data_IF_121853438298
#
_entry.id   IF_121853438298
#
_cell.length_a   1.000
_cell.length_b   1.000
_cell.length_c   1.000
_cell.angle_alpha   90.00
_cell.angle_beta   90.00
_cell.angle_gamma   90.00
#
_symmetry.space_group_name_H-M   'P 1'
#
loop_
_entity.id
_entity.type
_entity.pdbx_description
1 polymer ?
#
# COMPACT_ATOMS: atom_id res chain seq x y z
N UNK A 1 -28.74 -7.27 1.91
CA UNK A 1 -28.49 -6.71 0.82
C UNK A 1 -27.71 -5.17 1.56
N UNK A 2 -28.34 -4.42 1.96
CA UNK A 2 -27.41 -3.80 2.67
C UNK A 2 -26.42 -4.13 3.45
N UNK A 3 -26.15 -4.76 4.36
CA UNK A 3 -25.07 -5.88 5.54
C UNK A 3 -24.48 -5.90 4.32
N UNK A 4 -24.11 -6.43 2.73
CA UNK A 4 -23.19 -6.65 2.10
C UNK A 4 -22.54 -5.79 1.39
N UNK A 5 -22.79 -4.49 1.04
CA UNK A 5 -23.07 -3.29 0.94
C UNK A 5 -21.69 -2.57 1.97
N UNK A 6 -22.34 -2.59 3.37
CA UNK A 6 -21.61 -2.50 4.37
C UNK A 6 -19.78 -3.53 4.51
N UNK A 7 -20.12 -4.27 4.37
CA UNK A 7 -18.98 -5.44 4.47
C UNK A 7 -18.11 -4.51 2.94
N UNK A 8 -18.40 -4.62 1.82
CA UNK A 8 -18.00 -4.46 0.68
C UNK A 8 -16.95 -3.11 0.75
N UNK A 9 -17.83 -2.06 1.61
CA UNK A 9 -17.25 -0.97 1.79
C UNK A 9 -16.37 -1.44 3.04
N UNK A 10 -16.24 -1.60 3.90
CA UNK A 10 -15.35 -1.97 5.43
C UNK A 10 -13.98 -2.56 5.06
N UNK A 11 -14.17 -3.41 3.61
CA UNK A 11 -13.31 -4.36 3.41
C UNK A 11 -12.37 -3.09 2.49
N UNK A 12 -13.26 -2.50 1.88
CA UNK A 12 -12.11 -1.06 0.52
C UNK A 12 -11.76 -0.45 1.50
N UNK A 13 -12.37 0.01 2.70
CA UNK A 13 -11.67 1.13 3.34
C UNK A 13 -10.27 0.77 4.06
N UNK A 14 -10.20 -0.67 4.62
CA UNK A 14 -9.76 -1.17 5.28
C UNK A 14 -8.14 -1.54 4.49
N UNK A 15 -8.77 -1.34 3.07
CA UNK A 15 -7.43 -0.88 1.98
C UNK A 15 -6.41 -2.23 2.01
N UNK A 16 -6.76 -3.55 2.65
CA UNK A 16 -5.79 -4.83 2.86
C UNK A 16 -5.18 -5.06 1.33
N UNK A 17 -3.85 -4.95 0.94
CA UNK A 17 -2.93 -5.38 -0.66
C UNK A 17 -2.03 -6.44 0.14
N UNK A 18 -1.90 -7.41 -0.37
CA UNK A 18 -1.15 -8.50 -0.61
C UNK A 18 1.01 -8.32 -0.21
N UNK A 19 1.37 -8.82 -0.01
CA UNK A 19 2.78 -8.45 0.20
C UNK A 19 3.42 -8.49 -1.34
N UNK A 20 2.79 -9.38 -2.25
CA UNK A 20 3.55 -9.00 -3.80
C UNK A 20 2.46 -7.80 -4.45
N UNK A 21 1.57 -7.33 -3.59
CA UNK A 21 0.65 -6.09 -4.33
C UNK A 21 1.37 -5.30 -3.46
N UNK A 22 1.88 -5.10 -2.65
CA UNK A 22 2.59 -4.01 -1.83
C UNK A 22 4.04 -3.59 -3.02
N UNK A 23 5.05 -4.99 -3.00
CA UNK A 23 5.80 -4.75 -4.53
C UNK A 23 5.64 -3.92 -5.59
N UNK A 24 4.33 -4.51 -5.83
CA UNK A 24 3.89 -4.10 -7.48
C UNK A 24 3.74 -2.76 -7.20
N UNK A 25 2.62 -2.17 -6.10
CA UNK A 25 2.88 -0.72 -5.50
C UNK A 25 3.73 0.24 -5.61
N UNK A 26 4.78 -0.42 -5.15
CA UNK A 26 6.06 0.23 -4.81
C UNK A 26 6.94 0.23 -6.17
N UNK A 27 7.02 -0.41 -6.98
CA UNK A 27 7.18 -0.17 -8.52
C UNK A 27 6.73 0.62 -9.14
N UNK A 28 5.34 0.73 -9.19
CA UNK A 28 4.53 1.14 -9.90
C UNK A 28 5.05 2.85 -9.80
N UNK A 29 4.58 2.99 -8.17
CA UNK A 29 4.70 4.10 -7.81
C UNK A 29 6.55 5.27 -8.01
N UNK A 30 7.30 3.92 -8.33
CA UNK A 30 8.85 4.63 -8.49
C UNK A 30 9.33 4.72 -10.05
N UNK A 31 7.84 4.17 -11.04
CA UNK A 31 8.49 4.37 -12.00
C UNK A 31 7.37 5.23 -12.61
N UNK A 32 6.29 5.09 -12.17
CA UNK A 32 5.25 6.88 -12.47
C UNK A 32 5.86 7.64 -12.08
N UNK A 33 6.21 8.35 -11.08
CA UNK A 33 6.54 9.50 -10.66
C UNK A 33 8.25 9.84 -11.36
N UNK A 34 8.82 9.06 -10.73
CA UNK A 34 10.28 9.18 -11.79
C UNK A 34 9.79 9.87 -13.54
N UNK A 35 9.11 9.05 -14.18
CA UNK A 35 8.76 9.22 -15.44
C UNK A 35 8.30 10.66 -15.67
N UNK A 36 7.04 10.86 -14.41
CA UNK A 36 6.34 12.11 -14.05
C UNK A 36 7.46 13.35 -14.20
N UNK A 37 7.92 12.81 -13.13
CA UNK A 37 9.24 13.99 -13.18
C UNK A 37 10.22 14.53 -14.18
N UNK A 38 10.80 13.09 -14.90
CA UNK A 38 11.56 14.02 -16.15
C UNK A 38 10.41 14.72 -16.82
N UNK A 39 9.22 13.78 -17.69
CA UNK A 39 8.59 14.72 -18.22
C UNK A 39 8.32 16.49 -17.60
N UNK A 40 7.83 15.83 -16.44
CA UNK A 40 7.24 17.15 -15.84
C UNK A 40 8.57 18.92 -16.26
N UNK A 41 9.90 18.12 -16.11
CA UNK A 41 11.27 18.97 -16.12
C UNK A 41 11.45 19.55 -17.49
N UNK A 42 11.22 18.33 -18.54
CA UNK A 42 11.25 18.70 -20.12
C UNK A 42 10.21 19.55 -20.79
N UNK A 43 9.11 19.11 -20.24
CA UNK A 43 7.83 20.34 -21.16
C UNK A 43 8.17 21.75 -20.47
N UNK A 44 8.30 21.67 -18.78
CA UNK A 44 8.64 22.73 -18.60
C UNK A 44 9.68 23.73 -18.82
N UNK A 45 10.32 22.93 -18.65
CA UNK A 45 11.73 23.73 -19.27
C UNK A 45 11.54 24.13 -20.84
N UNK A 46 11.18 23.37 -21.59
CA UNK A 46 10.70 23.93 -22.95
C UNK A 46 10.17 25.04 -23.41
N UNK A 47 9.22 25.34 -22.50
CA UNK A 47 7.90 26.47 -22.58
C UNK A 47 8.62 27.61 -21.46
N UNK A 48 9.84 26.91 -20.76
CA UNK A 48 10.36 28.34 -19.51
C UNK A 48 9.33 28.35 -18.61
N UNK A 49 8.26 27.46 -18.56
CA UNK A 49 7.00 27.91 -17.27
C UNK A 49 7.32 26.95 -15.98
N UNK A 50 7.75 27.48 -15.10
CA UNK A 50 7.69 26.44 -13.72
C UNK A 50 6.24 26.14 -13.19
N UNK A 51 5.23 27.07 -13.27
CA UNK A 51 3.86 26.30 -13.01
C UNK A 51 3.36 25.49 -13.31
N UNK A 52 4.24 25.33 -15.34
CA UNK A 52 3.51 24.15 -15.87
C UNK A 52 4.20 22.53 -15.65
N UNK A 53 5.49 22.96 -15.24
CA UNK A 53 6.15 21.74 -14.41
C UNK A 53 5.40 21.40 -13.28
N UNK A 54 5.13 22.19 -12.27
CA UNK A 54 4.54 21.98 -11.17
C UNK A 54 2.92 21.64 -11.29
N UNK A 55 2.28 21.91 -12.65
CA UNK A 55 0.73 21.47 -12.94
C UNK A 55 0.92 19.96 -13.63
N UNK A 56 2.10 19.59 -13.99
CA UNK A 56 2.37 18.16 -14.75
C UNK A 56 2.63 17.40 -13.44
N UNK A 57 3.67 17.62 -12.51
CA UNK A 57 4.32 17.07 -11.75
C UNK A 57 2.68 16.91 -10.45
N UNK A 58 2.08 17.52 -10.30
CA UNK A 58 0.55 17.32 -9.45
C UNK A 58 -0.18 16.55 -10.06
N UNK A 59 -0.28 16.31 -11.26
CA UNK A 59 -1.19 15.48 -12.28
C UNK A 59 -0.79 14.46 -12.07
N UNK A 60 0.36 14.30 -12.52
CA UNK A 60 0.96 12.60 -12.63
C UNK A 60 1.16 12.49 -10.72
N UNK A 61 1.24 12.92 -10.07
CA UNK A 61 0.86 12.45 -8.82
C UNK A 61 -0.17 12.48 -8.34
N UNK A 62 -0.85 13.14 -8.15
CA UNK A 62 -2.97 12.32 -8.38
C UNK A 62 -2.72 11.22 -9.05
N UNK A 63 -2.04 11.07 -10.31
CA UNK A 63 -2.66 10.51 -11.04
C UNK A 63 -1.78 8.58 -10.67
N UNK A 64 -0.59 9.35 -9.82
CA UNK A 64 0.14 7.62 -9.28
C UNK A 64 -0.81 7.20 -7.77
N UNK A 65 -1.18 8.33 -7.19
CA UNK A 65 -2.18 7.94 -5.90
C UNK A 65 -3.22 6.95 -6.20
N UNK A 66 -4.04 7.54 -7.26
CA UNK A 66 -5.21 6.62 -7.67
C UNK A 66 -4.54 5.31 -8.72
N UNK A 67 -3.74 5.52 -8.45
CA UNK A 67 -3.10 3.42 -9.34
C UNK A 67 -2.89 2.60 -8.39
N UNK A 68 -1.83 3.38 -7.18
CA UNK A 68 -1.53 2.54 -5.58
C UNK A 68 -1.83 2.74 -4.83
N UNK A 69 -2.48 3.70 -4.62
CA UNK A 69 -3.37 3.80 -3.07
C UNK A 69 -5.04 3.15 -2.10
N UNK A 70 -5.59 2.64 -3.74
CA UNK A 70 -6.70 2.04 -3.64
C UNK A 70 -6.46 0.45 -3.61
N UNK A 71 -7.29 -0.59 -3.04
CA UNK A 71 -6.37 -1.89 -3.01
C UNK A 71 -7.31 -2.70 -4.12
N UNK A 72 -6.55 -2.73 -5.22
CA UNK A 72 -7.30 -2.66 -6.33
C UNK A 72 -7.08 -4.17 -6.72
N UNK A 73 -8.55 -5.16 -7.15
CA UNK A 73 -8.24 -6.50 -6.97
C UNK A 73 -7.19 -7.48 -7.67
N UNK A 74 -6.39 -6.60 -8.28
CA UNK A 74 -5.17 -7.44 -8.98
C UNK A 74 -3.88 -6.82 -7.74
N UNK A 75 -3.83 -5.76 -6.91
CA UNK A 75 -3.20 -6.53 -5.76
C UNK A 75 -3.33 -7.45 -5.14
N UNK A 76 -4.45 -7.85 -4.88
CA UNK A 76 -4.69 -8.99 -3.63
C UNK A 76 -4.49 -10.31 -4.34
N UNK A 77 -4.05 -10.48 -5.51
CA UNK A 77 -4.39 -12.13 -6.22
C UNK A 77 -3.20 -13.07 -5.68
N UNK A 78 -2.23 -13.15 -5.13
CA UNK A 78 -1.44 -13.72 -4.00
C UNK A 78 -1.49 -14.00 -2.41
N UNK A 79 -2.83 -14.46 -2.04
CA UNK A 79 -2.81 -14.15 -0.26
C UNK A 79 -1.92 -15.01 0.43
N UNK A 80 -0.78 -14.41 1.10
CA UNK A 80 0.30 -14.67 1.82
C UNK A 80 -0.06 -15.91 3.10
N UNK A 81 -0.01 -17.10 2.85
CA UNK A 81 0.17 -18.42 3.71
C UNK A 81 0.88 -18.07 4.88
N UNK A 82 0.17 -17.80 5.93
CA UNK A 82 1.05 -16.58 7.55
C UNK A 82 0.86 -18.30 8.32
N UNK A 83 2.23 -18.50 8.89
CA UNK A 83 2.33 -19.39 9.97
C UNK A 83 1.55 -19.84 10.85
N UNK A 84 0.85 -21.10 11.33
CA UNK A 84 -0.02 -20.61 12.21
C UNK A 84 1.28 -19.52 14.07
N UNK A 85 0.57 -19.56 14.58
CA UNK A 85 1.18 -19.01 15.77
C UNK A 85 1.65 -19.67 16.45
N UNK A 86 3.26 -19.50 16.62
CA UNK A 86 3.87 -20.51 17.41
C UNK A 86 4.00 -20.75 18.65
N UNK A 87 3.14 -21.58 18.56
CA UNK A 87 3.05 -22.20 20.28
C UNK A 87 4.32 -22.53 20.39
N UNK A 88 4.69 -21.54 21.27
CA UNK A 88 6.36 -21.53 22.30
C UNK A 88 5.73 -22.58 23.07
N UNK A 89 5.90 -23.94 23.17
CA UNK A 89 6.15 -24.71 24.54
C UNK A 89 7.20 -23.41 25.07
N UNK A 90 6.04 -22.96 26.25
CA UNK A 90 6.83 -22.29 27.55
C UNK A 90 7.57 -23.15 28.01
N UNK A 91 8.54 -23.43 27.44
CA UNK A 91 9.83 -23.83 29.00
C UNK A 91 10.26 -22.70 30.07
N UNK A 92 10.00 -21.89 29.58
CA UNK A 92 10.22 -20.81 31.14
C UNK A 92 8.87 -20.80 31.88
N UNK A 93 8.88 -21.38 32.53
CA UNK A 93 7.76 -21.20 33.71
C UNK A 93 8.01 -19.63 34.39
N UNK A 94 7.50 -19.09 33.92
CA UNK A 94 7.32 -17.34 35.03
C UNK A 94 6.56 -17.57 35.97
N UNK A 95 7.44 -17.24 37.06
CA UNK A 95 7.05 -17.38 38.50
C UNK A 95 6.90 -16.06 38.65
N UNK A 96 5.19 -15.44 39.10
CA UNK A 96 4.93 -14.35 39.71
C UNK A 96 3.87 -14.30 40.79
N UNK A 97 4.38 -14.45 41.82
CA UNK A 97 3.88 -14.53 43.03
C UNK A 97 3.83 -15.60 43.73
N UNK A 98 4.30 -16.75 43.01
CA UNK A 98 4.38 -18.07 43.66
C UNK A 98 2.93 -18.64 43.07
N UNK A 99 2.45 -18.13 41.55
CA UNK A 99 1.59 -18.71 41.22
C UNK A 99 2.19 -18.57 39.46
N UNK A 100 2.60 -20.15 38.77
CA UNK A 100 2.35 -20.43 37.74
C UNK A 100 1.67 -19.99 36.83
N UNK A 101 2.13 -19.13 35.55
CA UNK A 101 0.98 -19.37 34.56
C UNK A 101 1.66 -19.46 33.35
N UNK A 102 1.33 -20.36 32.82
CA UNK A 102 1.78 -21.27 31.36
C UNK A 102 0.08 -21.46 30.51
#
# INVERSE_FOLDING_TARGET
>A
MADQLLDQVRDAVEGQIDFEGQRLAELITTVLLGGVGILAFIVGFMAQDIKLSLYIGLAGTALTFLAVVPPWPFYNKNPEAWLPPHKGASTVQIDVDGQKVG
#
